data_IF_983102300437
#
_entry.id   IF_983102300437
#
_cell.length_a   1.000
_cell.length_b   1.000
_cell.length_c   1.000
_cell.angle_alpha   90.00
_cell.angle_beta   90.00
_cell.angle_gamma   90.00
#
_symmetry.space_group_name_H-M   'P 1'
#
loop_
_entity.id
_entity.type
_entity.pdbx_description
1 polymer ?
#
# COMPACT_ATOMS: atom_id res chain seq x y z
N UNK A 1 -17.04 0.62 -12.79
CA UNK A 1 -16.11 -0.01 -13.42
C UNK A 1 -14.59 0.30 -12.89
N UNK A 2 -14.50 1.59 -13.35
CA UNK A 2 -13.42 2.62 -13.43
C UNK A 2 -12.81 2.98 -11.80
N UNK A 3 -13.41 2.93 -11.04
CA UNK A 3 -12.87 3.47 -9.23
C UNK A 3 -12.34 1.99 -8.89
N UNK A 4 -13.04 0.92 -9.20
CA UNK A 4 -12.53 -0.41 -8.63
C UNK A 4 -11.18 -0.77 -8.94
N UNK A 5 -10.87 -0.33 -10.21
CA UNK A 5 -9.62 -1.05 -11.19
C UNK A 5 -8.52 0.35 -10.40
N UNK A 6 -8.80 1.47 -10.14
CA UNK A 6 -8.32 2.48 -9.83
C UNK A 6 -7.37 1.99 -8.49
N UNK A 7 -8.97 1.60 -7.02
CA UNK A 7 -7.87 1.37 -6.23
C UNK A 7 -7.41 -0.10 -6.07
N UNK A 8 -7.57 -0.98 -6.93
CA UNK A 8 -6.82 -1.78 -6.89
C UNK A 8 -5.33 -1.95 -7.65
N UNK A 9 -4.64 -1.11 -8.41
CA UNK A 9 -4.28 -0.97 -8.61
C UNK A 9 -3.15 0.24 -7.67
N UNK A 10 -3.70 0.95 -7.01
CA UNK A 10 -3.48 1.53 -5.89
C UNK A 10 -2.59 0.77 -4.64
N UNK A 11 -3.78 -0.27 -4.78
CA UNK A 11 -3.43 -1.66 -3.59
C UNK A 11 -1.86 -2.45 -4.13
N UNK A 12 -1.59 -2.89 -5.05
CA UNK A 12 -0.87 -3.20 -6.13
C UNK A 12 0.43 -1.92 -5.82
N UNK A 13 0.29 -1.54 -6.19
CA UNK A 13 1.27 -0.25 -6.13
C UNK A 13 2.32 -0.12 -4.32
N UNK A 14 1.28 -0.06 -3.55
CA UNK A 14 1.22 -0.55 -1.65
C UNK A 14 2.14 -1.49 -1.83
N UNK A 15 1.20 -2.97 -2.34
CA UNK A 15 2.17 -3.94 -1.67
C UNK A 15 3.86 -4.20 -2.59
N UNK A 16 4.03 -3.53 -3.62
CA UNK A 16 5.42 -3.53 -4.27
C UNK A 16 5.85 -2.67 -3.69
N UNK A 17 6.05 -1.86 -3.22
CA UNK A 17 6.63 -0.51 -2.39
C UNK A 17 6.92 -1.02 -1.31
N UNK A 18 5.79 -1.81 -0.36
CA UNK A 18 5.80 -2.66 1.03
C UNK A 18 6.89 -3.67 0.49
N UNK A 19 6.82 -4.66 -0.08
CA UNK A 19 7.94 -5.63 -0.67
C UNK A 19 9.44 -5.19 -0.50
N UNK A 20 9.75 -4.29 -1.38
CA UNK A 20 10.25 -3.47 -1.47
C UNK A 20 11.25 -2.58 -0.68
N UNK A 21 10.58 -1.97 0.46
CA UNK A 21 10.82 -1.59 1.19
C UNK A 21 11.52 -2.64 2.50
N UNK A 22 11.02 -3.81 2.66
CA UNK A 22 11.17 -4.31 3.71
C UNK A 22 12.55 -5.30 2.94
N UNK A 23 12.97 -5.42 1.22
CA UNK A 23 14.15 -5.98 1.22
C UNK A 23 15.13 -4.59 1.60
N UNK A 24 15.06 -3.28 1.03
CA UNK A 24 15.94 -2.40 0.99
C UNK A 24 14.89 -1.19 1.04
N UNK A 25 15.40 -0.63 2.36
CA UNK A 25 13.93 0.30 3.25
C UNK A 25 14.39 1.73 2.30
N UNK A 26 15.27 1.77 1.97
CA UNK A 26 16.10 3.48 0.93
C UNK A 26 15.19 3.04 -0.33
N UNK A 27 14.74 2.28 -0.81
CA UNK A 27 13.67 2.17 -1.95
C UNK A 27 12.21 2.92 -1.61
N UNK A 28 11.98 2.63 -0.72
CA UNK A 28 10.52 2.92 -0.32
C UNK A 28 10.70 4.19 0.50
N UNK A 29 11.56 4.11 1.40
CA UNK A 29 11.30 5.28 2.11
C UNK A 29 12.19 6.80 1.50
N UNK A 30 12.75 6.74 0.61
CA UNK A 30 13.59 8.02 0.17
C UNK A 30 13.57 8.75 0.64
N UNK A 31 12.37 9.59 1.01
CA UNK A 31 12.23 10.94 0.99
C UNK A 31 11.91 10.69 2.88
N UNK A 32 12.28 9.91 3.52
CA UNK A 32 12.53 9.98 5.08
C UNK A 32 13.53 9.97 5.29
N UNK A 33 14.06 11.08 6.39
CA UNK A 33 14.92 11.06 7.59
C UNK A 33 15.94 9.49 8.17
N UNK A 34 15.32 8.89 7.72
CA UNK A 34 15.65 7.80 9.01
C UNK A 34 15.00 6.42 7.60
N UNK A 35 15.39 5.90 7.08
CA UNK A 35 15.49 4.52 6.36
C UNK A 35 15.24 2.90 7.46
N UNK A 36 14.08 2.77 8.09
CA UNK A 36 13.72 1.59 8.96
C UNK A 36 12.93 0.94 8.50
N UNK A 37 13.02 -0.63 8.64
CA UNK A 37 11.70 -1.67 7.98
C UNK A 37 10.73 -1.78 8.79
N UNK A 38 10.43 -1.00 10.19
CA UNK A 38 9.39 -1.02 11.22
C UNK A 38 8.55 0.16 10.44
N UNK A 39 9.32 1.16 9.76
CA UNK A 39 8.55 2.88 9.14
C UNK A 39 7.85 2.02 7.71
N UNK A 40 8.69 1.16 6.72
CA UNK A 40 7.98 0.50 6.13
C UNK A 40 6.72 -0.42 5.92
N UNK A 41 6.74 -1.19 7.32
CA UNK A 41 5.71 -1.49 7.38
C UNK A 41 4.85 -0.72 7.75
N UNK A 42 4.84 0.11 9.28
CA UNK A 42 3.68 0.93 9.35
C UNK A 42 3.19 1.84 8.30
N UNK A 43 4.01 2.47 7.48
CA UNK A 43 3.55 3.24 6.45
C UNK A 43 2.74 2.26 4.61
N UNK A 44 3.53 1.84 4.34
CA UNK A 44 3.30 0.86 3.38
C UNK A 44 1.86 -0.09 3.77
N UNK A 45 2.36 -0.83 5.01
CA UNK A 45 1.53 -1.66 5.45
C UNK A 45 -0.09 -1.06 6.32
N UNK A 46 0.19 -0.38 6.70
CA UNK A 46 -1.02 0.58 7.11
C UNK A 46 -2.05 1.12 5.63
N UNK A 47 -1.29 1.61 4.63
CA UNK A 47 -1.67 1.89 3.33
C UNK A 47 -2.47 0.82 2.91
N UNK A 48 -1.49 -0.18 2.54
CA UNK A 48 -2.23 -1.51 1.89
C UNK A 48 -3.47 -2.06 2.57
N UNK A 49 -3.39 -1.96 3.95
CA UNK A 49 -4.78 -2.77 4.90
C UNK A 49 -5.84 -1.47 4.94
N UNK A 50 -5.79 -0.12 4.53
CA UNK A 50 -6.61 0.54 4.60
C UNK A 50 -7.31 0.57 3.04
N UNK A 51 -6.05 0.08 1.85
CA UNK A 51 -6.97 0.16 0.79
C UNK A 51 -7.49 -1.03 0.54
N UNK A 52 -7.27 -2.27 1.45
CA UNK A 52 -7.67 -3.37 1.12
C UNK A 52 -9.19 -3.43 1.88
N UNK A 53 -9.22 -2.54 2.80
CA UNK A 53 -11.09 -2.29 3.47
C UNK A 53 -11.74 -1.39 2.45
N UNK A 54 -10.72 -0.63 1.96
CA UNK A 54 -12.03 0.81 1.02
C UNK A 54 -12.27 -0.72 -0.42
N UNK A 55 -11.74 -1.65 -0.88
CA UNK A 55 -11.78 -2.24 -1.78
C UNK A 55 -12.93 -3.17 -1.57
N UNK A 56 -12.73 -4.12 -0.15
CA UNK A 56 -14.07 -5.10 0.33
C UNK A 56 -15.22 -3.76 0.47
N UNK A 57 -15.13 -2.95 0.78
CA UNK A 57 -16.32 -1.75 1.27
C UNK A 57 -16.98 -1.65 -0.51
N UNK A 58 -16.51 -1.44 -1.16
CA UNK A 58 -16.68 -0.85 -2.82
C UNK A 58 -17.25 -2.05 -3.13
N UNK A 59 -16.64 -3.42 -3.13
CA UNK A 59 -17.51 -4.86 -3.72
C UNK A 59 -18.37 -4.84 -3.06
N UNK A 60 -18.65 -4.84 -1.93
CA UNK A 60 -19.89 -4.78 -0.96
C UNK A 60 -21.09 -3.56 -1.52
N UNK A 61 -20.61 -2.87 -1.96
CA UNK A 61 -22.07 -1.55 -1.87
C UNK A 61 -22.31 -1.64 -3.47
N UNK A 62 -21.66 -2.57 -4.73
CA UNK A 62 -21.20 -2.40 -6.02
C UNK A 62 -21.88 -3.33 -6.01
N UNK A 63 -22.14 -4.44 -5.09
CA UNK A 63 -22.59 -6.15 -6.13
C UNK A 63 -23.74 -6.33 -5.16
#
# INVERSE_FOLDING_TARGET
MSIILFFKIAFCIAIVFLILGLIRPVISLWFLDRFNRQKVIKYYGMSAVILFLILILLKKFIL
#
